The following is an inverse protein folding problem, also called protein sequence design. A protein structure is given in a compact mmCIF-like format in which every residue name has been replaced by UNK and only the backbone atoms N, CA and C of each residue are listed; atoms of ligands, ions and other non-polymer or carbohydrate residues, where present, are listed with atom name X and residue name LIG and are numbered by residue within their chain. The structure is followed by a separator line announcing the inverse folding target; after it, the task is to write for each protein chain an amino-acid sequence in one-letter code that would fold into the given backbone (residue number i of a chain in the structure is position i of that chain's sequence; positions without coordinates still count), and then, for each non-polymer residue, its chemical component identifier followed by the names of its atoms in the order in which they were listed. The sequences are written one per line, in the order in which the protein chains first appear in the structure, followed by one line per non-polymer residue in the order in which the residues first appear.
data_IF_375936892136
#
_entry.id   IF_375936892136
#
_cell.length_a   1.000
_cell.length_b   1.000
_cell.length_c   1.000
_cell.angle_alpha   90.00
_cell.angle_beta   90.00
_cell.angle_gamma   90.00
#
_symmetry.space_group_name_H-M   'P 1'
#
loop_
_entity.id
_entity.type
_entity.pdbx_description
1 polymer ?
#
# COMPACT_ATOMS: atom_id res chain seq x y z
N UNK A 1 -11.84 13.11 -1.71
CA UNK A 1 -12.43 13.52 -0.68
C UNK A 1 -13.56 12.77 0.57
N UNK A 2 -13.40 12.42 1.61
CA UNK A 2 -13.89 11.49 2.58
C UNK A 2 -14.68 12.55 3.72
N UNK A 3 -15.74 12.44 3.13
CA UNK A 3 -16.86 12.95 4.05
C UNK A 3 -17.96 12.08 5.08
N UNK A 4 -17.99 12.70 6.27
CA UNK A 4 -19.29 12.15 6.85
C UNK A 4 -19.33 13.18 8.07
N UNK A 5 -20.87 13.72 7.94
CA UNK A 5 -21.36 15.21 8.42
C UNK A 5 -21.12 15.03 9.73
N UNK A 6 -20.63 15.89 10.34
CA UNK A 6 -20.67 17.33 9.52
C UNK A 6 -19.23 17.51 9.08
N UNK A 7 -18.22 16.31 9.55
CA UNK A 7 -16.76 16.34 9.22
C UNK A 7 -16.24 15.93 7.90
N UNK A 8 -15.28 16.77 7.16
CA UNK A 8 -14.87 15.82 6.32
C UNK A 8 -12.83 15.98 5.58
N UNK A 9 -12.64 15.03 5.61
CA UNK A 9 -11.14 15.15 5.13
C UNK A 9 -10.89 15.57 3.75
N UNK A 10 -10.00 16.60 3.16
CA UNK A 10 -9.41 16.77 1.84
C UNK A 10 -8.32 16.25 1.94
N UNK A 11 -7.91 14.98 1.23
CA UNK A 11 -6.45 14.52 0.74
C UNK A 11 -5.98 15.03 -0.07
N UNK A 12 -5.02 15.45 -0.37
CA UNK A 12 -4.15 16.05 -1.51
C UNK A 12 -3.14 15.43 -2.10
N UNK A 13 -2.32 14.68 -0.76
CA UNK A 13 -1.35 13.84 -1.00
C UNK A 13 -1.57 12.63 -0.50
N UNK A 14 -1.35 11.29 -1.18
CA UNK A 14 -1.34 9.70 0.13
C UNK A 14 -0.18 8.98 -0.91
N UNK A 15 0.98 8.67 -0.15
CA UNK A 15 2.33 8.05 -0.73
C UNK A 15 2.29 6.75 0.41
N UNK A 16 2.96 5.69 -0.27
CA UNK A 16 2.91 4.10 0.49
C UNK A 16 4.29 3.98 -0.17
N UNK A 17 5.04 3.25 1.14
CA UNK A 17 5.91 2.46 0.60
C UNK A 17 5.98 1.17 0.31
N UNK A 18 6.22 0.46 -0.77
CA UNK A 18 5.67 -0.77 -0.84
C UNK A 18 7.47 -1.58 -0.82
N UNK A 19 7.49 -2.39 0.29
CA UNK A 19 8.74 -2.97 0.24
C UNK A 19 9.20 -3.92 -0.07
N UNK A 20 8.00 -4.97 -0.67
CA UNK A 20 8.64 -6.14 -1.21
C UNK A 20 6.96 -6.62 -2.08
N UNK A 21 7.42 -6.91 -3.29
CA UNK A 21 6.86 -7.95 -4.07
C UNK A 21 7.53 -8.72 -4.31
N UNK A 22 7.09 -10.06 -4.19
CA UNK A 22 6.93 -11.27 -4.10
C UNK A 22 6.52 -12.20 -4.81
N UNK A 23 7.33 -13.23 -5.47
CA UNK A 23 6.65 -13.56 -6.38
C UNK A 23 7.08 -15.17 -6.34
N UNK A 24 6.55 -15.97 -6.01
CA UNK A 24 6.52 -17.79 -5.45
C UNK A 24 6.33 -18.14 -6.61
N UNK A 25 7.56 -19.19 -6.93
CA UNK A 25 8.11 -20.15 -8.50
C UNK A 25 6.97 -21.40 -8.58
N UNK A 26 6.60 -21.47 -9.22
CA UNK A 26 5.56 -22.99 -9.24
C UNK A 26 6.36 -23.78 -9.80
N UNK A 27 7.84 -23.46 -10.87
CA UNK A 27 8.49 -23.96 -11.93
C UNK A 27 9.73 -24.86 -11.04
N UNK A 28 9.98 -24.12 -9.59
CA UNK A 28 10.68 -25.05 -8.64
C UNK A 28 10.39 -25.66 -7.26
N UNK A 29 10.69 -27.13 -7.55
CA UNK A 29 10.57 -27.79 -6.51
C UNK A 29 11.41 -27.78 -5.58
N UNK A 30 12.53 -27.50 -5.51
CA UNK A 30 13.58 -27.50 -3.78
C UNK A 30 14.65 -26.60 -4.81
N UNK A 31 15.27 -26.36 -3.64
CA UNK A 31 16.30 -24.83 -4.21
C UNK A 31 17.70 -26.25 -3.61
N UNK A 32 17.83 -27.79 -3.91
CA UNK A 32 19.20 -28.25 -3.37
C UNK A 32 19.66 -28.50 -4.76
N UNK A 33 19.05 -27.80 -5.82
CA UNK A 33 19.94 -27.87 -6.90
C UNK A 33 20.93 -26.87 -7.19
N UNK A 34 20.56 -25.92 -6.42
CA UNK A 34 21.05 -24.65 -6.92
C UNK A 34 22.38 -24.30 -6.06
N UNK A 35 23.50 -24.38 -6.47
CA UNK A 35 24.43 -24.03 -5.52
C UNK A 35 24.83 -22.54 -5.38
N UNK A 36 24.30 -21.93 -3.86
CA UNK A 36 24.57 -20.67 -3.97
C UNK A 36 23.32 -19.45 -3.83
N UNK A 37 22.22 -20.42 -3.95
CA UNK A 37 20.73 -19.36 -3.92
C UNK A 37 19.95 -20.00 -2.57
N UNK A 38 19.97 -19.20 -1.26
CA UNK A 38 18.88 -19.84 -0.77
C UNK A 38 17.56 -19.69 -1.26
N UNK A 39 17.04 -18.90 -1.67
CA UNK A 39 15.73 -18.20 -2.12
C UNK A 39 15.71 -18.32 -3.76
N UNK A 40 15.63 -19.72 -4.51
CA UNK A 40 15.53 -19.74 -5.38
C UNK A 40 14.16 -20.21 -6.02
N UNK A 41 13.02 -20.14 -4.92
CA UNK A 41 11.49 -20.32 -4.77
C UNK A 41 11.05 -19.37 -4.75
N UNK A 42 11.45 -18.09 -4.33
CA UNK A 42 10.85 -16.73 -4.44
C UNK A 42 11.79 -15.62 -5.11
N UNK A 43 11.04 -14.72 -6.18
CA UNK A 43 11.72 -13.75 -6.27
C UNK A 43 11.17 -12.35 -5.74
N UNK A 44 12.00 -11.30 -5.18
CA UNK A 44 11.50 -10.76 -4.55
C UNK A 44 12.13 -9.34 -5.15
N UNK A 45 11.38 -8.21 -5.22
CA UNK A 45 11.85 -6.44 -5.74
C UNK A 45 12.33 -5.75 -4.08
N UNK A 46 13.26 -4.88 -4.62
CA UNK A 46 13.16 -4.05 -3.85
C UNK A 46 12.32 -3.13 -3.61
N UNK A 47 12.35 -1.97 -2.24
CA UNK A 47 11.21 -1.08 -1.95
C UNK A 47 10.98 -0.25 -3.16
N UNK A 48 9.80 0.41 -2.97
CA UNK A 48 9.42 1.39 -4.32
C UNK A 48 8.23 2.22 -3.38
N UNK A 49 8.05 3.64 -4.00
CA UNK A 49 7.72 4.54 -3.39
C UNK A 49 6.29 4.74 -4.18
N UNK A 50 5.13 4.72 -3.91
CA UNK A 50 3.83 4.78 -4.87
C UNK A 50 3.51 6.09 -4.13
N UNK A 51 2.95 6.97 -5.26
CA UNK A 51 2.03 7.88 -5.37
C UNK A 51 0.54 7.80 -5.85
N UNK A 52 -0.46 7.60 -4.70
CA UNK A 52 -2.00 7.19 -4.59
C UNK A 52 -2.45 7.81 -6.09
N UNK A 53 -2.80 8.08 -7.15
CA UNK A 53 -3.86 9.10 -7.98
C UNK A 53 -4.53 9.50 -7.49
N UNK A 54 -5.33 10.23 -6.76
CA UNK A 54 -6.26 10.61 -5.74
C UNK A 54 -7.28 11.13 -6.83
N UNK A 55 -8.36 10.59 -7.67
CA UNK A 55 -9.18 10.99 -8.31
C UNK A 55 -10.33 10.02 -7.80
N UNK A 56 -10.48 9.10 -7.33
CA UNK A 56 -11.75 8.29 -6.34
C UNK A 56 -10.94 8.00 -4.70
N UNK A 57 -11.94 7.29 -3.78
CA UNK A 57 -11.83 7.47 -2.79
C UNK A 57 -11.51 5.71 -2.49
N UNK A 58 -12.00 5.25 -3.86
CA UNK A 58 -11.23 3.70 -4.24
C UNK A 58 -10.08 3.37 -5.28
N UNK A 59 -9.14 3.36 -4.95
CA UNK A 59 -7.72 3.79 -5.79
C UNK A 59 -7.59 2.78 -6.24
N UNK A 60 -6.81 1.92 -7.62
CA UNK A 60 -6.51 1.09 -8.12
C UNK A 60 -5.10 1.55 -8.85
N UNK A 61 -4.22 1.12 -7.97
CA UNK A 61 -2.66 1.26 -8.72
C UNK A 61 -1.89 0.30 -9.01
N UNK A 62 -1.86 0.47 -10.56
CA UNK A 62 -0.54 -0.30 -11.50
C UNK A 62 0.61 -0.71 -11.18
N UNK A 63 1.02 -1.46 -10.99
CA UNK A 63 2.29 -1.68 -10.12
C UNK A 63 3.06 -3.17 -11.28
N UNK A 64 4.24 -2.50 -12.22
CA UNK A 64 4.86 -3.24 -13.06
C UNK A 64 5.89 -3.86 -12.35
N UNK A 65 6.10 -5.23 -12.47
CA UNK A 65 7.62 -6.14 -12.22
C UNK A 65 8.17 -6.57 -13.01
N UNK A 66 9.61 -6.23 -12.96
CA UNK A 66 10.30 -6.94 -13.79
C UNK A 66 11.04 -8.52 -13.20
N UNK A 67 10.64 -9.21 -13.72
CA UNK A 67 10.71 -10.71 -12.61
C UNK A 67 11.49 -11.82 -13.81
N UNK A 68 12.54 -12.31 -13.22
CA UNK A 68 13.09 -13.30 -14.43
C UNK A 68 12.12 -14.17 -14.77
N UNK A 69 12.64 -15.02 -16.35
CA UNK A 69 11.75 -15.65 -16.79
C UNK A 69 11.19 -16.97 -15.86
N UNK A 70 10.12 -17.61 -15.81
CA UNK A 70 9.36 -18.50 -15.29
C UNK A 70 8.27 -18.14 -15.08
N UNK A 71 7.76 -19.41 -14.46
CA UNK A 71 6.35 -19.66 -13.94
C UNK A 71 5.94 -19.55 -12.66
N UNK A 72 5.47 -18.85 -11.78
CA UNK A 72 4.73 -17.79 -10.45
C UNK A 72 3.44 -18.36 -10.15
N UNK A 73 2.94 -19.11 -9.16
CA UNK A 73 1.35 -19.05 -8.70
C UNK A 73 1.37 -18.48 -7.50
N UNK A 74 1.80 -17.59 -6.84
CA UNK A 74 1.67 -17.01 -5.91
C UNK A 74 2.74 -15.37 -5.31
N UNK A 75 1.60 -14.74 -5.48
CA UNK A 75 2.31 -13.33 -5.43
C UNK A 75 1.93 -12.45 -3.65
N UNK A 76 2.89 -11.71 -3.43
CA UNK A 76 2.70 -11.05 -2.10
C UNK A 76 3.14 -9.65 -2.07
N UNK A 77 2.41 -9.17 -1.48
CA UNK A 77 2.88 -7.40 -1.50
C UNK A 77 2.89 -7.01 -0.01
N UNK A 78 4.08 -6.46 0.37
CA UNK A 78 3.95 -5.81 1.59
C UNK A 78 4.43 -4.67 1.52
N UNK A 79 3.20 -3.40 2.23
CA UNK A 79 3.41 -2.27 2.87
C UNK A 79 3.85 -2.43 4.39
N UNK A 80 4.95 -1.61 3.90
CA UNK A 80 5.86 -1.48 5.15
C UNK A 80 6.72 -0.70 4.86
N UNK A 81 7.35 -0.08 6.39
CA UNK A 81 8.34 0.64 6.86
C UNK A 81 10.02 0.45 6.10
N UNK A 82 10.68 1.16 4.91
CA UNK A 82 12.15 0.11 4.49
C UNK A 82 13.09 -0.30 5.89
N UNK A 83 13.87 -1.35 5.98
CA UNK A 83 14.72 -1.80 6.67
C UNK A 83 16.59 -0.94 6.04
N UNK A 84 17.13 -1.29 6.78
CA UNK A 84 18.53 -0.15 7.07
C UNK A 84 19.58 -0.97 6.10
N UNK A 85 19.74 -2.22 6.18
CA UNK A 85 20.33 -3.12 5.24
C UNK A 85 20.02 -3.40 3.78
N UNK A 86 18.42 -3.51 3.64
CA UNK A 86 17.87 -4.09 2.16
C UNK A 86 17.72 -2.92 1.41
N UNK A 87 16.94 -1.73 2.36
CA UNK A 87 16.24 -0.89 1.38
C UNK A 87 17.33 0.60 1.81
N UNK A 88 18.61 0.37 1.74
CA UNK A 88 19.21 1.80 1.67
C UNK A 88 19.45 2.59 0.55
N UNK A 89 19.11 1.94 -0.35
CA UNK A 89 19.11 2.55 -1.56
C UNK A 89 17.94 3.40 -1.91
N UNK A 90 16.66 2.91 -1.58
CA UNK A 90 15.27 3.66 -1.10
C UNK A 90 15.78 4.31 -0.28
N UNK A 91 15.81 4.29 0.79
CA UNK A 91 16.03 5.26 1.91
C UNK A 91 17.35 6.38 1.33
N UNK A 92 18.46 6.87 1.22
CA UNK A 92 19.12 7.77 0.38
C UNK A 92 18.22 8.33 -0.36
N UNK A 93 17.37 7.99 -1.35
CA UNK A 93 16.07 8.50 -2.31
C UNK A 93 15.45 9.11 -1.76
N UNK A 94 14.49 8.72 -0.65
CA UNK A 94 13.37 8.85 -0.01
C UNK A 94 13.52 9.13 2.08
N UNK A 95 14.28 10.16 2.09
CA UNK A 95 14.91 9.85 3.45
C UNK A 95 13.67 10.20 4.47
N UNK A 96 12.51 11.04 4.02
CA UNK A 96 11.11 11.28 4.17
C UNK A 96 10.50 9.86 5.05
N UNK A 97 10.87 8.61 4.57
CA UNK A 97 10.34 7.27 4.77
C UNK A 97 11.03 6.42 5.69
N UNK A 98 12.27 6.94 6.13
CA UNK A 98 13.10 5.97 6.45
C UNK A 98 12.68 4.97 7.83
N UNK A 99 11.69 5.61 8.41
CA UNK A 99 11.08 5.26 9.51
C UNK A 99 9.84 4.93 9.19
N UNK A 100 8.94 5.17 8.46
CA UNK A 100 7.39 5.09 7.73
C UNK A 100 6.83 4.84 6.58
N UNK A 101 5.56 3.70 6.91
CA UNK A 101 5.19 3.23 5.16
C UNK A 101 4.50 4.17 4.59
N UNK A 102 3.58 5.05 5.21
CA UNK A 102 2.62 5.68 4.77
C UNK A 102 2.75 7.38 4.80
N UNK A 103 2.72 8.04 4.31
CA UNK A 103 2.41 9.57 4.60
C UNK A 103 1.31 9.91 3.69
N UNK A 104 0.71 11.03 4.25
CA UNK A 104 -0.57 11.91 3.84
C UNK A 104 -0.69 12.89 4.00
N UNK A 105 -0.87 14.02 3.24
CA UNK A 105 -1.21 15.20 3.17
C UNK A 105 -2.82 15.93 3.01
N UNK A 106 -3.11 16.72 3.76
CA UNK A 106 -4.54 16.83 3.27
C UNK A 106 -5.24 18.35 4.44
N UNK A 107 -6.25 18.61 4.18
CA UNK A 107 -7.16 19.40 5.33
C UNK A 107 -8.21 18.62 6.15
N UNK A 108 -8.25 19.02 7.09
CA UNK A 108 -9.54 18.17 7.89
C UNK A 108 -10.62 19.74 8.24
N UNK A 109 -11.37 19.51 8.27
CA UNK A 109 -12.49 20.29 8.34
C UNK A 109 -13.40 19.68 9.29
N UNK A 110 -13.35 20.19 10.52
CA UNK A 110 -14.39 20.25 11.70
C UNK A 110 -15.80 21.04 11.62
N UNK A 111 -16.81 20.53 11.00
CA UNK A 111 -17.94 20.87 10.78
C UNK A 111 -18.51 21.13 12.19
N UNK A 112 -19.53 21.88 11.97
CA UNK A 112 -20.65 21.93 13.31
C UNK A 112 -21.93 22.46 13.40
N UNK A 113 -22.34 21.17 12.02
CA UNK A 113 -23.26 20.74 11.42
C UNK A 113 -24.42 21.91 11.00
N UNK A 114 -23.95 23.68 11.48
CA UNK A 114 -24.68 24.53 10.82
C UNK A 114 -23.31 25.88 10.56
N UNK A 115 -23.04 26.27 9.15
CA UNK A 115 -22.12 27.23 8.84
C UNK A 115 -21.16 26.69 7.94
N UNK A 116 -20.15 27.53 8.01
CA UNK A 116 -18.57 26.93 7.61
C UNK A 116 -17.84 26.25 8.83
N UNK A 117 -17.42 25.21 8.42
CA UNK A 117 -16.64 24.48 9.50
C UNK A 117 -15.02 25.09 9.65
N UNK A 118 -14.56 24.74 10.83
CA UNK A 118 -13.14 24.66 10.97
C UNK A 118 -12.26 24.23 10.61
N UNK A 119 -11.58 24.39 9.57
CA UNK A 119 -9.91 24.25 8.79
C UNK A 119 -8.93 23.82 9.31
N UNK A 120 -8.19 22.81 9.57
CA UNK A 120 -6.47 22.63 9.74
C UNK A 120 -6.35 21.95 8.58
N UNK A 121 -5.19 22.05 8.41
CA UNK A 121 -4.11 21.40 7.36
C UNK A 121 -3.12 20.10 8.15
N UNK A 122 -3.22 19.33 7.93
CA UNK A 122 -2.49 18.19 8.38
C UNK A 122 -1.20 17.36 7.58
N UNK A 123 -0.43 16.97 8.70
CA UNK A 123 0.59 15.79 7.44
C UNK A 123 0.38 14.51 8.65
N UNK A 124 -0.12 13.42 8.16
CA UNK A 124 -0.28 12.10 8.89
C UNK A 124 1.02 11.45 8.44
N UNK A 125 1.50 10.33 9.37
CA UNK A 125 2.79 9.76 9.04
C UNK A 125 2.31 8.17 9.99
N UNK A 126 2.29 7.18 9.15
CA UNK A 126 2.59 5.29 9.81
C UNK A 126 3.35 4.96 9.55
N UNK A 127 3.86 4.05 10.23
CA UNK A 127 4.60 2.60 9.92
C UNK A 127 3.79 1.50 10.22
N UNK A 128 2.71 1.73 9.78
CA UNK A 128 1.79 0.21 9.16
C UNK A 128 2.16 -0.67 8.42
N UNK A 129 2.72 -1.93 8.50
CA UNK A 129 2.95 -3.25 8.18
C UNK A 129 1.95 -4.31 7.77
N UNK A 130 1.82 -4.15 6.19
CA UNK A 130 0.65 -5.16 5.94
C UNK A 130 1.04 -5.70 4.79
N UNK A 131 0.66 -7.38 4.75
CA UNK A 131 1.03 -8.01 3.54
C UNK A 131 -0.40 -8.24 2.98
N UNK A 132 -0.27 -8.45 1.32
CA UNK A 132 -1.46 -9.23 0.68
C UNK A 132 -1.08 -10.00 -0.08
N UNK A 133 -1.52 -11.22 0.21
CA UNK A 133 -1.17 -12.24 -0.70
C UNK A 133 -2.22 -12.49 -1.76
N UNK A 134 -2.06 -12.75 -3.23
CA UNK A 134 -3.04 -13.49 -4.39
C UNK A 134 -2.56 -14.53 -4.97
N UNK A 135 -3.57 -15.66 -5.16
CA UNK A 135 -3.24 -16.68 -6.16
C UNK A 135 -3.18 -16.12 -7.48
N UNK A 136 -2.01 -16.57 -7.97
CA UNK A 136 -2.37 -16.66 -9.51
C UNK A 136 -3.01 -18.24 -10.08
N UNK A 137 -4.40 -18.25 -10.55
CA UNK A 137 -4.69 -18.97 -11.02
C UNK A 137 -5.53 -18.54 -12.46
N UNK A 138 -4.97 -19.61 -13.47
CA UNK A 138 -3.49 -20.25 -14.09
C UNK A 138 -2.09 -19.67 -13.29
N UNK A 139 -1.53 -20.20 -13.05
CA UNK A 139 -0.41 -20.27 -12.47
C UNK A 139 -0.01 -18.84 -14.12
N UNK A 140 0.79 -18.25 -13.84
CA UNK A 140 1.44 -17.16 -14.99
C UNK A 140 2.89 -17.23 -15.19
N UNK A 141 3.14 -17.25 -16.47
CA UNK A 141 4.68 -17.29 -17.22
C UNK A 141 5.14 -16.07 -17.97
N UNK A 142 5.97 -15.68 -17.19
CA UNK A 142 6.66 -14.31 -17.80
C UNK A 142 7.91 -15.32 -18.76
N UNK A 143 8.46 -14.35 -19.92
CA UNK A 143 8.93 -14.33 -21.02
C UNK A 143 10.13 -13.52 -20.47
N UNK A 144 11.28 -13.37 -21.40
CA UNK A 144 12.60 -12.48 -20.93
C UNK A 144 12.05 -11.12 -21.16
N UNK A 145 12.72 -10.63 -20.18
CA UNK A 145 12.18 -9.32 -20.68
C UNK A 145 10.35 -8.60 -20.74
N UNK A 146 9.56 -9.48 -20.35
CA UNK A 146 8.17 -9.64 -19.66
C UNK A 146 7.99 -9.11 -18.28
N UNK A 147 7.21 -7.83 -18.47
CA UNK A 147 6.58 -7.64 -16.79
C UNK A 147 4.79 -7.98 -16.60
N UNK A 148 5.30 -8.68 -15.40
CA UNK A 148 3.71 -8.76 -14.58
C UNK A 148 3.20 -7.42 -14.13
N UNK A 149 2.13 -7.54 -14.69
CA UNK A 149 1.22 -5.94 -14.33
C UNK A 149 0.31 -7.05 -12.72
N UNK A 150 0.31 -5.76 -11.97
CA UNK A 150 -0.68 -5.98 -10.22
C UNK A 150 -1.40 -4.75 -10.20
N UNK A 151 -2.58 -4.87 -9.96
CA UNK A 151 -3.40 -3.75 -9.24
C UNK A 151 -3.14 -3.75 -7.84
N UNK A 152 -2.74 -2.82 -7.07
CA UNK A 152 -2.89 -2.58 -5.40
C UNK A 152 -3.97 -1.65 -5.55
N UNK A 153 -5.16 -2.37 -4.73
CA UNK A 153 -6.39 -1.38 -4.87
C UNK A 153 -6.58 -0.81 -3.27
N UNK A 154 -6.90 0.55 -2.62
CA UNK A 154 -7.01 1.14 -1.78
C UNK A 154 -7.90 2.44 -1.41
N UNK A 155 -8.64 1.55 -0.82
CA UNK A 155 -10.07 2.33 -0.05
C UNK A 155 -9.51 3.25 0.59
N UNK A 156 -9.03 4.62 0.14
CA UNK A 156 -8.71 5.65 1.39
C UNK A 156 -10.31 6.20 2.29
N UNK A 157 -11.53 5.78 1.71
CA UNK A 157 -12.30 6.38 2.71
C UNK A 157 -12.97 6.06 3.70
N UNK A 158 -11.95 4.99 4.12
CA UNK A 158 -12.19 4.25 5.37
C UNK A 158 -11.14 4.66 6.25
N UNK A 159 -9.90 5.45 6.05
CA UNK A 159 -8.81 5.55 6.87
C UNK A 159 -9.34 5.99 8.01
N UNK A 160 -9.94 7.31 8.04
CA UNK A 160 -10.07 7.99 9.35
C UNK A 160 -11.14 7.88 9.95
N UNK A 161 -12.25 6.84 9.56
CA UNK A 161 -13.14 6.72 10.82
C UNK A 161 -13.09 6.12 11.94
N UNK A 162 -13.68 6.70 12.70
CA UNK A 162 -13.67 6.21 14.35
C UNK A 162 -13.81 4.75 14.27
N UNK A 163 -13.58 3.70 15.50
CA UNK A 163 -13.57 2.63 15.69
C UNK A 163 -15.37 2.18 15.32
N UNK A 164 -16.36 3.08 15.37
CA UNK A 164 -17.56 2.81 15.41
C UNK A 164 -18.16 3.07 14.04
N UNK A 165 -17.49 3.70 13.02
CA UNK A 165 -17.57 3.83 11.36
C UNK A 165 -18.73 4.96 11.50
N UNK A 166 -19.19 5.89 12.38
CA UNK A 166 -20.06 6.83 12.37
C UNK A 166 -19.47 7.98 12.64
N UNK A 167 -18.22 8.86 12.83
CA UNK A 167 -17.61 9.76 12.54
C UNK A 167 -16.04 9.44 12.18
N UNK A 168 -15.68 10.91 11.23
CA UNK A 168 -13.92 10.78 11.44
C UNK A 168 -13.76 11.09 12.82
N UNK A 169 -12.17 10.79 12.14
CA UNK A 169 -10.83 11.36 13.68
C UNK A 169 -10.43 12.59 12.87
N UNK A 170 -10.13 13.68 13.82
CA UNK A 170 -8.83 14.07 13.31
C UNK A 170 -7.64 13.65 12.36
N UNK A 171 -7.58 13.48 11.20
CA UNK A 171 -6.05 12.94 10.69
C UNK A 171 -4.72 13.17 11.95
N UNK A 172 -4.53 14.61 12.33
CA UNK A 172 -3.63 14.94 12.85
C UNK A 172 -3.87 14.09 14.36
N UNK A 173 -4.70 13.87 14.96
CA UNK A 173 -4.32 13.04 16.23
C UNK A 173 -4.18 11.69 16.02
N UNK A 174 -4.20 11.17 14.47
CA UNK A 174 -4.15 9.48 14.69
C UNK A 174 -2.29 9.70 14.32
N UNK A 175 -1.25 10.41 14.12
CA UNK A 175 -0.17 10.43 14.57
C UNK A 175 0.30 9.47 15.48
N UNK A 176 1.78 8.56 15.13
CA UNK A 176 2.30 7.95 16.45
C UNK A 176 2.09 8.36 17.74
N UNK A 177 1.89 7.56 18.44
CA UNK A 177 1.48 8.11 19.98
C UNK A 177 0.34 9.07 20.55
N UNK A 178 -0.83 9.31 19.20
CA UNK A 178 -1.75 9.69 19.35
C UNK A 178 -2.75 8.69 19.61
N UNK A 179 -4.07 9.58 20.04
CA UNK A 179 -5.60 8.94 20.89
C UNK A 179 -6.09 7.99 19.20
N UNK A 180 -5.81 8.55 18.16
CA UNK A 180 -6.51 7.38 17.03
C UNK A 180 -5.52 6.52 16.57
N UNK A 181 -4.18 6.88 16.57
CA UNK A 181 -3.02 5.68 16.30
C UNK A 181 -3.61 4.41 15.75
N UNK A 182 -3.76 3.36 16.58
CA UNK A 182 -4.23 1.98 16.47
C UNK A 182 -5.50 1.99 15.56
N UNK A 183 -7.00 2.88 15.75
CA UNK A 183 -7.74 2.91 15.21
C UNK A 183 -7.33 3.64 13.38
N UNK A 184 -6.69 4.51 13.40
CA UNK A 184 -6.41 4.70 11.42
C UNK A 184 -5.33 3.51 11.32
N UNK A 185 -4.67 3.21 11.81
CA UNK A 185 -3.91 2.22 11.85
C UNK A 185 -4.51 0.69 11.15
N UNK A 186 -5.21 0.14 11.75
CA UNK A 186 -6.36 -0.89 11.80
C UNK A 186 -7.09 -0.30 10.64
N UNK A 187 -7.75 0.76 9.96
CA UNK A 187 -8.46 0.81 8.95
C UNK A 187 -7.73 0.90 7.92
N UNK A 188 -6.38 1.86 7.86
CA UNK A 188 -5.50 1.63 6.31
C UNK A 188 -5.07 0.18 6.34
N UNK A 189 -4.85 -0.81 7.16
CA UNK A 189 -4.31 -2.18 6.77
C UNK A 189 -5.71 -3.28 6.26
N UNK A 190 -6.83 -2.60 6.99
CA UNK A 190 -8.48 -3.51 6.11
C UNK A 190 -8.59 -2.34 4.74
N UNK A 191 -7.78 -1.58 4.60
CA UNK A 191 -7.94 -1.02 3.24
C UNK A 191 -7.16 -1.63 1.83
N UNK A 192 -6.26 -2.10 2.16
CA UNK A 192 -5.69 -2.72 0.88
C UNK A 192 -6.32 -4.21 0.21
N UNK A 193 -6.38 -3.91 -1.13
CA UNK A 193 -6.41 -5.39 -1.61
C UNK A 193 -5.46 -5.79 -2.84
N UNK A 194 -4.61 -6.67 -2.89
CA UNK A 194 -3.99 -6.94 -4.29
C UNK A 194 -4.11 -8.40 -5.05
N UNK A 195 -4.47 -7.93 -6.25
CA UNK A 195 -4.81 -8.55 -7.39
C UNK A 195 -4.38 -8.65 -8.91
N UNK A 196 -4.01 -9.56 -9.30
CA UNK A 196 -4.01 -9.84 -10.92
C UNK A 196 -5.24 -9.21 -11.88
N UNK A 197 -3.53 -8.24 -12.52
CA UNK A 197 -4.81 -7.48 -13.28
C UNK A 197 -4.08 -7.21 -14.85
N UNK A 198 -4.47 -7.73 -15.61
CA UNK A 198 -3.48 -7.97 -17.08
C UNK A 198 -4.06 -6.77 -17.69
N UNK A 199 -5.29 -6.35 -18.00
CA UNK A 199 -5.73 -5.89 -19.04
C UNK A 199 -6.20 -4.28 -18.05
N UNK A 200 -5.54 -3.90 -16.93
CA UNK A 200 -5.63 -2.48 -16.09
C UNK A 200 -6.63 -2.02 -16.08
N UNK A 201 -7.80 -2.79 -15.90
CA UNK A 201 -8.81 -2.06 -15.66
C UNK A 201 -9.16 -1.71 -14.33
N UNK A 202 -8.48 -2.39 -13.31
CA UNK A 202 -8.74 -2.18 -11.89
C UNK A 202 -10.20 -3.17 -11.42
N UNK A 203 -10.35 -3.89 -12.22
CA UNK A 203 -11.38 -4.97 -11.39
C UNK A 203 -10.93 -6.33 -11.54
N UNK A 204 -11.35 -7.18 -10.58
CA UNK A 204 -10.88 -8.67 -10.50
C UNK A 204 -11.58 -9.61 -11.84
N UNK A 205 -11.52 -10.19 -12.39
CA UNK A 205 -11.35 -11.22 -13.51
C UNK A 205 -12.43 -12.56 -12.77
#
# INVERSE_FOLDING_TARGET
MIALAPDTVIVRSAQLVLRKVELKRADVASCDAILGNGDCEDFETGSKLLTLPLGSAVIAQDVSISAPAGTFDELEFNVHKPSSSEDAAFIAANPDFATISIRVIGTFVHGTGTGAGTRSDFTFTSDVDQSQKASLVPPMTLHDGQTLNVTLRVDISTWYLNATKTALVDPASANKGGPNESVVANNIQNSFKAFEDDNRDGLEG
#
